data_IF_869047052044
#
_entry.id   IF_869047052044
#
_cell.length_a   1.000
_cell.length_b   1.000
_cell.length_c   1.000
_cell.angle_alpha   90.00
_cell.angle_beta   90.00
_cell.angle_gamma   90.00
#
_symmetry.space_group_name_H-M   'P 1'
#
loop_
_entity.id
_entity.type
_entity.pdbx_description
1 polymer ?
#
# COMPACT_ATOMS: atom_id res chain seq x y z
N UNK A 1 -48.38 15.18 41.38
CA UNK A 1 -47.99 16.87 41.03
C UNK A 1 -46.28 16.81 40.93
N UNK A 2 -46.06 16.49 39.72
CA UNK A 2 -44.76 16.87 39.14
C UNK A 2 -44.39 17.01 37.50
N UNK A 3 -43.80 17.42 37.09
CA UNK A 3 -44.27 18.05 35.82
C UNK A 3 -44.09 17.32 34.33
N UNK A 4 -44.84 17.58 33.22
CA UNK A 4 -45.09 16.91 32.11
C UNK A 4 -43.93 17.78 31.43
N UNK A 5 -43.61 16.81 29.62
CA UNK A 5 -42.62 16.61 28.91
C UNK A 5 -42.63 17.37 27.48
N UNK A 6 -42.35 17.72 27.04
CA UNK A 6 -42.23 18.72 25.50
C UNK A 6 -42.98 19.86 25.06
N UNK A 7 -43.21 20.44 24.46
CA UNK A 7 -42.00 20.45 23.05
C UNK A 7 -42.20 22.53 22.81
N UNK A 8 -40.50 22.44 22.17
CA UNK A 8 -40.38 24.06 21.41
C UNK A 8 -40.53 23.78 20.10
N UNK A 9 -41.90 24.71 19.56
CA UNK A 9 -42.05 25.79 19.09
C UNK A 9 -40.87 26.27 18.18
N UNK A 10 -40.29 25.90 17.10
CA UNK A 10 -40.06 26.85 15.77
C UNK A 10 -40.63 26.63 14.47
N UNK A 11 -41.07 27.35 14.11
CA UNK A 11 -42.22 28.01 12.91
C UNK A 11 -41.48 28.93 11.72
N UNK A 12 -41.69 28.17 11.45
CA UNK A 12 -41.57 28.50 9.42
C UNK A 12 -41.04 30.00 9.38
N UNK A 13 -40.25 30.11 8.30
CA UNK A 13 -40.19 31.33 7.26
C UNK A 13 -40.26 30.74 6.05
N UNK A 14 -41.48 30.57 4.63
CA UNK A 14 -41.18 30.87 3.49
C UNK A 14 -41.15 32.03 2.83
N UNK A 15 -40.27 32.26 1.95
CA UNK A 15 -40.38 33.09 1.07
C UNK A 15 -39.60 32.48 -0.60
N UNK A 16 -40.04 31.69 -1.28
CA UNK A 16 -39.81 32.08 -3.14
C UNK A 16 -38.82 32.93 -3.60
N UNK A 17 -38.15 32.79 -4.50
CA UNK A 17 -37.38 33.43 -5.36
C UNK A 17 -36.93 32.91 -6.79
N UNK A 18 -37.60 32.59 -8.14
CA UNK A 18 -37.59 32.04 -9.05
C UNK A 18 -36.77 33.23 -9.60
N UNK A 19 -35.43 32.74 -10.51
CA UNK A 19 -34.62 33.44 -11.15
C UNK A 19 -34.00 32.50 -12.55
N UNK A 20 -34.62 32.50 -13.49
CA UNK A 20 -33.90 32.36 -14.52
C UNK A 20 -33.23 33.35 -15.43
N UNK A 21 -31.70 33.04 -15.16
CA UNK A 21 -30.93 33.82 -16.12
C UNK A 21 -29.55 33.08 -16.58
N UNK A 22 -29.28 32.86 -18.02
CA UNK A 22 -28.07 32.57 -19.17
C UNK A 22 -26.94 33.39 -18.17
N UNK A 23 -25.91 32.04 -18.25
CA UNK A 23 -24.71 32.79 -19.49
C UNK A 23 -23.53 32.10 -18.98
N UNK A 24 -22.87 30.74 -19.94
CA UNK A 24 -22.18 31.28 -20.84
C UNK A 24 -20.86 31.38 -20.23
N UNK A 25 -19.59 30.57 -21.03
CA UNK A 25 -18.51 30.39 -20.67
C UNK A 25 -17.54 31.80 -20.48
N UNK A 26 -16.20 30.96 -19.99
CA UNK A 26 -15.18 32.19 -20.37
C UNK A 26 -14.10 31.02 -20.75
N UNK A 27 -12.60 31.00 -21.02
CA UNK A 27 -12.64 32.52 -22.29
C UNK A 27 -11.78 31.72 -23.54
N UNK A 28 -12.23 32.50 -24.56
CA UNK A 28 -11.21 32.63 -25.55
C UNK A 28 -9.89 32.95 -25.69
N UNK A 29 -8.87 32.19 -26.24
CA UNK A 29 -7.94 32.46 -26.99
C UNK A 29 -6.68 32.05 -26.89
N UNK A 30 -5.81 31.11 -27.45
CA UNK A 30 -5.00 31.57 -28.60
C UNK A 30 -4.46 30.47 -29.54
N UNK A 31 -4.34 31.25 -30.60
CA UNK A 31 -4.22 30.51 -32.57
C UNK A 31 -3.08 30.48 -32.02
N UNK A 32 -2.70 29.01 -32.96
CA UNK A 32 -1.41 28.57 -33.76
C UNK A 32 -1.45 26.53 -34.43
N UNK A 33 -2.25 27.35 -35.43
CA UNK A 33 -1.58 27.02 -36.41
C UNK A 33 -1.07 25.32 -36.80
N UNK A 34 -1.68 24.97 -37.62
CA UNK A 34 -0.59 23.85 -38.74
C UNK A 34 0.48 23.51 -38.69
N UNK A 35 1.26 21.96 -38.88
CA UNK A 35 1.05 20.83 -39.79
C UNK A 35 1.36 19.45 -40.08
N UNK A 36 1.02 19.08 -40.55
CA UNK A 36 1.12 17.53 -40.59
C UNK A 36 2.34 17.01 -40.88
N UNK A 37 2.73 16.01 -40.68
CA UNK A 37 3.39 15.03 -41.23
C UNK A 37 4.11 13.75 -41.68
N UNK A 38 3.50 13.33 -42.84
CA UNK A 38 3.62 11.62 -42.70
C UNK A 38 4.65 11.95 -43.70
N UNK A 39 5.36 10.63 -43.11
CA UNK A 39 6.46 10.01 -44.21
C UNK A 39 6.88 9.34 -44.01
N UNK A 40 6.06 7.79 -44.38
CA UNK A 40 6.62 6.36 -44.24
C UNK A 40 6.78 5.79 -46.02
N UNK A 41 7.72 6.21 -46.67
CA UNK A 41 8.17 5.75 -47.71
C UNK A 41 8.99 4.58 -47.29
N UNK A 42 8.20 3.37 -48.35
CA UNK A 42 8.48 1.77 -48.97
C UNK A 42 10.68 2.21 -49.29
N UNK A 43 11.10 1.25 -48.67
CA UNK A 43 12.53 0.50 -49.42
C UNK A 43 12.86 -0.87 -48.89
N UNK A 44 13.62 -1.75 -50.22
CA UNK A 44 13.71 -3.13 -50.00
C UNK A 44 14.62 -3.28 -50.00
N UNK A 45 15.31 -4.39 -49.74
CA UNK A 45 16.22 -5.64 -50.07
C UNK A 45 17.26 -5.09 -50.73
N UNK A 46 18.69 -5.59 -49.92
CA UNK A 46 19.51 -6.75 -50.50
C UNK A 46 20.47 -7.24 -49.70
N UNK A 47 21.22 -8.65 -49.95
CA UNK A 47 21.77 -9.35 -49.93
C UNK A 47 23.17 -9.36 -50.27
N UNK A 48 24.30 -10.06 -49.77
CA UNK A 48 24.97 -11.30 -49.41
C UNK A 48 26.65 -11.24 -49.18
N UNK A 49 26.82 -12.41 -48.21
CA UNK A 49 28.17 -13.20 -48.11
C UNK A 49 29.38 -12.32 -47.69
N UNK A 50 29.72 -12.94 -46.71
CA UNK A 50 31.49 -13.15 -46.74
C UNK A 50 31.72 -14.12 -45.34
N UNK A 51 32.52 -14.79 -45.35
CA UNK A 51 32.68 -15.98 -44.41
C UNK A 51 34.44 -15.58 -44.10
N UNK A 52 34.58 -15.86 -42.79
CA UNK A 52 36.32 -16.98 -42.70
C UNK A 52 36.08 -16.60 -41.09
N UNK A 53 36.53 -18.19 -40.73
CA UNK A 53 37.45 -18.60 -39.45
C UNK A 53 38.37 -18.25 -39.43
N UNK A 54 39.26 -17.99 -38.07
CA UNK A 54 40.51 -18.80 -37.32
C UNK A 54 40.90 -18.02 -36.15
N UNK A 55 40.12 -18.37 -34.98
CA UNK A 55 41.58 -18.82 -34.27
C UNK A 55 42.95 -18.16 -33.88
N UNK A 56 42.68 -17.24 -33.15
CA UNK A 56 43.90 -17.66 -32.22
C UNK A 56 44.16 -16.89 -30.60
N UNK A 57 44.31 -17.63 -29.54
CA UNK A 57 45.24 -17.01 -28.30
C UNK A 57 45.29 -15.72 -27.55
N UNK A 58 44.28 -15.83 -26.33
CA UNK A 58 45.21 -16.31 -24.75
C UNK A 58 44.86 -14.09 -24.57
N UNK A 59 43.95 -13.87 -23.56
CA UNK A 59 44.49 -13.18 -22.51
C UNK A 59 43.84 -14.09 -21.52
N UNK A 60 44.75 -14.37 -20.80
CA UNK A 60 44.53 -15.13 -19.14
C UNK A 60 43.88 -13.95 -18.27
N UNK A 61 42.53 -14.17 -18.00
CA UNK A 61 41.80 -12.89 -17.31
C UNK A 61 42.02 -13.82 -15.71
N UNK A 62 42.46 -13.22 -14.53
CA UNK A 62 42.66 -14.13 -13.46
C UNK A 62 40.63 -14.09 -13.08
N UNK A 63 40.83 -15.57 -12.92
CA UNK A 63 39.32 -15.87 -12.56
C UNK A 63 38.98 -15.02 -11.53
N UNK A 64 38.00 -13.64 -11.26
CA UNK A 64 37.51 -13.27 -10.29
C UNK A 64 36.39 -14.60 -9.73
N UNK A 65 37.53 -14.77 -8.11
CA UNK A 65 36.64 -15.25 -8.11
C UNK A 65 35.40 -15.01 -7.53
N UNK A 66 33.99 -15.37 -7.44
CA UNK A 66 32.66 -15.35 -7.05
C UNK A 66 32.57 -14.70 -5.92
N UNK A 67 32.70 -13.17 -5.56
CA UNK A 67 32.97 -12.51 -4.49
C UNK A 67 32.05 -12.98 -3.46
N UNK A 68 32.23 -13.79 -2.06
CA UNK A 68 31.19 -14.27 -1.36
C UNK A 68 30.35 -12.64 -0.98
N UNK A 69 29.03 -12.93 -1.59
CA UNK A 69 28.12 -11.86 -1.66
C UNK A 69 28.12 -11.62 -0.16
N UNK A 70 28.05 -10.43 0.18
CA UNK A 70 27.63 -9.75 1.56
C UNK A 70 26.29 -10.44 2.10
N UNK A 71 27.29 -11.75 2.67
CA UNK A 71 25.32 -12.09 3.78
C UNK A 71 25.17 -11.56 4.60
N UNK A 72 23.85 -10.61 4.41
CA UNK A 72 23.23 -9.75 4.88
C UNK A 72 23.53 -10.11 6.53
N UNK A 73 24.28 -9.47 7.26
CA UNK A 73 24.67 -9.59 9.16
C UNK A 73 23.42 -9.32 9.56
N UNK A 74 22.94 -10.84 10.42
CA UNK A 74 21.22 -10.80 10.92
C UNK A 74 21.30 -9.32 11.80
N UNK A 75 20.49 -8.44 11.08
CA UNK A 75 20.03 -7.11 11.59
C UNK A 75 19.33 -7.13 12.38
N UNK A 76 19.69 -6.92 13.86
CA UNK A 76 18.65 -7.28 15.08
C UNK A 76 17.39 -6.72 14.61
N UNK A 77 16.75 -7.51 14.34
CA UNK A 77 15.25 -7.52 14.15
C UNK A 77 14.74 -5.75 15.08
N UNK A 78 13.83 -5.23 14.37
CA UNK A 78 13.85 -3.86 15.02
C UNK A 78 12.67 -4.89 16.08
N UNK A 79 12.35 -3.82 17.34
CA UNK A 79 11.33 -4.20 18.62
C UNK A 79 10.32 -4.20 17.92
N UNK A 80 9.70 -3.54 16.67
CA UNK A 80 8.12 -3.28 16.36
C UNK A 80 8.08 -4.82 15.77
N UNK A 81 8.72 -5.01 14.72
CA UNK A 81 8.49 -6.15 14.30
C UNK A 81 8.63 -7.41 14.97
N UNK A 82 9.33 -7.56 16.40
CA UNK A 82 9.17 -8.70 16.70
C UNK A 82 7.84 -8.52 17.73
N UNK A 83 7.71 -7.68 18.13
CA UNK A 83 6.38 -7.70 18.74
C UNK A 83 4.96 -7.64 17.83
N UNK A 84 4.95 -7.67 16.41
CA UNK A 84 3.92 -7.62 15.57
C UNK A 84 3.84 -9.13 15.22
N UNK A 85 5.32 -9.57 15.38
CA UNK A 85 5.37 -10.93 15.27
C UNK A 85 4.55 -12.04 16.21
N UNK A 86 5.31 -11.57 17.71
CA UNK A 86 4.78 -12.06 18.60
C UNK A 86 3.13 -12.03 18.28
N UNK A 87 2.47 -10.79 18.21
CA UNK A 87 0.97 -10.57 18.45
C UNK A 87 0.29 -11.58 17.32
N UNK A 88 1.02 -11.24 16.17
CA UNK A 88 0.24 -12.28 15.08
C UNK A 88 0.30 -13.92 15.66
N UNK A 89 0.96 -14.41 15.79
CA UNK A 89 1.46 -15.78 15.98
C UNK A 89 0.80 -16.41 17.90
N UNK A 90 -0.11 -15.43 18.25
CA UNK A 90 -0.64 -15.66 20.05
C UNK A 90 -2.09 -16.05 19.29
N UNK A 91 -2.46 -17.18 19.75
CA UNK A 91 -3.95 -17.58 19.83
C UNK A 91 -4.61 -16.78 20.32
N UNK A 92 -4.41 -16.50 21.47
CA UNK A 92 -5.17 -15.48 22.23
C UNK A 92 -5.96 -14.30 21.68
N UNK A 93 -5.16 -14.07 20.53
CA UNK A 93 -6.01 -12.87 19.69
C UNK A 93 -6.18 -12.52 18.12
N UNK A 94 -6.28 -14.40 18.29
CA UNK A 94 -5.96 -14.81 16.58
C UNK A 94 -7.94 -14.20 16.25
N UNK A 95 -8.66 -13.94 16.97
CA UNK A 95 -9.87 -13.16 16.51
C UNK A 95 -10.03 -11.76 16.29
N UNK A 96 -8.90 -11.06 16.84
CA UNK A 96 -8.31 -9.37 16.23
C UNK A 96 -7.44 -9.15 15.37
N UNK A 97 -6.38 -10.17 15.30
CA UNK A 97 -5.08 -9.89 14.24
C UNK A 97 -5.10 -12.09 14.65
N UNK A 98 -4.69 -12.33 12.72
CA UNK A 98 -4.38 -13.18 12.47
C UNK A 98 -3.55 -13.67 11.52
N UNK A 99 -3.04 -14.55 11.05
CA UNK A 99 -2.35 -15.02 9.78
C UNK A 99 -3.38 -15.48 8.93
N UNK A 100 -3.67 -14.63 7.46
CA UNK A 100 -4.17 -15.59 6.87
C UNK A 100 -3.81 -17.18 6.18
N UNK A 101 -4.62 -18.09 5.59
CA UNK A 101 -3.51 -19.47 5.97
C UNK A 101 -2.69 -19.88 5.18
N UNK A 102 -2.35 -19.26 4.09
CA UNK A 102 -1.22 -19.08 3.61
C UNK A 102 -0.03 -18.50 3.80
N UNK A 103 -0.10 -18.19 5.11
CA UNK A 103 0.59 -17.31 6.31
C UNK A 103 1.88 -15.78 5.24
N UNK A 104 1.11 -15.65 4.18
CA UNK A 104 1.89 -14.67 3.79
C UNK A 104 1.37 -13.34 4.00
N UNK A 105 0.25 -13.31 4.65
CA UNK A 105 -0.49 -11.96 4.82
C UNK A 105 -1.44 -12.19 6.22
N UNK A 106 -1.34 -11.39 6.83
CA UNK A 106 -2.35 -11.07 8.29
C UNK A 106 -3.47 -10.41 8.33
N UNK A 107 -4.53 -10.47 8.70
CA UNK A 107 -5.90 -9.62 8.95
C UNK A 107 -5.96 -9.00 10.33
N UNK A 108 -6.82 -8.09 10.00
CA UNK A 108 -7.54 -6.99 11.38
C UNK A 108 -9.27 -7.18 10.78
N UNK A 109 -9.79 -8.10 11.37
CA UNK A 109 -10.90 -8.12 10.85
C UNK A 109 -11.87 -7.01 11.39
N UNK A 110 -11.31 -6.50 13.04
CA UNK A 110 -12.19 -5.78 13.27
C UNK A 110 -11.10 -4.06 14.25
N UNK A 111 -10.87 -3.35 13.48
CA UNK A 111 -9.75 -2.28 13.79
C UNK A 111 -9.97 -1.84 14.91
N UNK A 112 -10.98 -1.23 15.42
CA UNK A 112 -11.37 -0.57 16.13
C UNK A 112 -11.39 -1.97 17.78
N UNK A 113 -12.02 -2.58 18.20
CA UNK A 113 -12.11 -3.76 19.40
C UNK A 113 -10.80 -4.22 19.13
N UNK A 114 -9.54 -4.62 18.25
CA UNK A 114 -8.04 -4.91 17.87
C UNK A 114 -7.27 -3.11 18.84
N UNK A 115 -7.62 -2.35 18.36
CA UNK A 115 -6.99 -1.13 18.91
C UNK A 115 -7.07 -0.82 20.03
N UNK A 116 -8.40 -1.40 21.01
CA UNK A 116 -8.74 -0.83 22.26
C UNK A 116 -8.53 -2.31 23.06
N UNK A 117 -8.41 -3.58 22.51
CA UNK A 117 -7.79 -4.84 23.51
C UNK A 117 -6.77 -5.07 23.22
N UNK A 118 -6.09 -5.23 22.13
CA UNK A 118 -4.62 -5.43 21.85
C UNK A 118 -3.17 -4.85 21.87
N UNK A 119 -4.19 -3.38 21.61
CA UNK A 119 -2.55 -2.37 21.21
C UNK A 119 -2.19 -2.50 22.59
N UNK A 120 -2.60 -2.30 23.75
CA UNK A 120 -2.53 -1.75 25.49
C UNK A 120 -1.48 -3.08 25.61
N UNK A 121 -1.66 -4.75 24.63
CA UNK A 121 -1.34 -5.50 25.94
C UNK A 121 0.77 -5.48 24.62
N UNK A 122 0.89 -4.89 23.95
CA UNK A 122 1.75 -4.83 23.48
C UNK A 122 2.89 -3.42 22.75
N UNK A 123 2.03 -2.38 23.08
CA UNK A 123 2.22 -1.30 23.26
C UNK A 123 2.00 -0.33 23.86
N UNK A 124 2.52 0.96 23.72
CA UNK A 124 2.09 1.87 24.98
C UNK A 124 1.05 2.82 24.63
N UNK A 125 0.27 2.59 24.02
CA UNK A 125 -0.98 3.20 23.00
C UNK A 125 -1.71 2.31 22.75
N UNK A 126 -3.08 2.88 22.52
CA UNK A 126 -4.65 2.42 21.88
C UNK A 126 -5.04 2.80 20.41
N UNK A 127 -4.13 3.79 19.70
CA UNK A 127 -4.30 4.19 18.95
C UNK A 127 -3.99 3.21 17.45
N UNK A 128 -4.89 3.61 16.48
CA UNK A 128 -4.62 2.07 15.22
C UNK A 128 -3.84 2.91 14.30
N UNK A 129 -4.05 4.41 13.61
CA UNK A 129 -3.66 5.10 12.78
C UNK A 129 -2.01 4.76 13.15
N UNK A 130 -1.53 4.75 14.38
CA UNK A 130 0.26 5.05 14.95
C UNK A 130 0.24 3.54 14.49
N UNK A 131 -0.56 2.67 14.96
CA UNK A 131 -0.13 1.24 14.54
C UNK A 131 0.23 1.11 12.72
N UNK A 132 -0.64 1.22 12.03
CA UNK A 132 -0.71 1.60 10.92
C UNK A 132 0.82 2.58 10.24
N UNK A 133 0.94 3.54 10.87
CA UNK A 133 2.34 4.36 10.56
C UNK A 133 3.37 3.51 10.72
N UNK A 134 3.57 2.86 11.52
CA UNK A 134 4.47 2.04 12.07
C UNK A 134 4.34 0.43 11.26
N UNK A 135 3.52 0.18 10.75
CA UNK A 135 3.32 -0.67 9.56
C UNK A 135 4.13 -0.08 8.14
N UNK A 136 3.07 0.63 7.54
CA UNK A 136 4.09 1.81 6.90
C UNK A 136 5.26 1.74 6.79
N UNK A 137 5.99 2.09 7.39
CA UNK A 137 7.31 2.35 7.36
C UNK A 137 7.99 1.74 7.31
N UNK A 138 7.90 0.39 7.47
CA UNK A 138 8.73 -0.86 7.54
C UNK A 138 8.18 -1.86 6.23
N UNK A 139 7.17 -1.53 5.30
CA UNK A 139 6.77 -1.63 3.92
C UNK A 139 5.97 -2.66 4.00
N UNK A 140 4.56 -2.30 4.85
CA UNK A 140 3.59 -2.86 4.83
C UNK A 140 2.58 -1.97 3.99
N UNK A 141 2.11 -3.12 3.05
CA UNK A 141 0.52 -2.14 2.68
C UNK A 141 -0.66 -2.96 2.54
N UNK A 142 -1.55 -2.05 2.42
CA UNK A 142 -3.26 -3.02 2.88
C UNK A 142 -3.15 -3.64 1.55
N UNK A 143 -3.32 -4.46 1.62
CA UNK A 143 -4.20 -5.38 0.12
C UNK A 143 -5.70 -5.14 -0.16
N UNK A 144 -5.76 -4.77 -1.12
CA UNK A 144 -7.27 -4.09 -1.72
C UNK A 144 -8.27 -5.13 -1.47
N UNK A 145 -9.44 -4.75 -0.63
CA UNK A 145 -10.40 -5.84 -0.57
C UNK A 145 -11.65 -5.49 -1.73
N UNK A 146 -11.84 -6.69 -2.88
CA UNK A 146 -12.94 -6.55 -3.51
C UNK A 146 -14.19 -6.05 -3.20
N UNK A 147 -14.59 -6.13 -2.28
CA UNK A 147 -15.80 -5.70 -1.20
C UNK A 147 -16.24 -4.62 -0.84
N UNK A 148 -15.10 -3.46 -0.91
CA UNK A 148 -15.46 -1.92 -0.68
C UNK A 148 -16.40 -1.29 -1.32
N UNK A 149 -17.50 -1.91 -2.01
CA UNK A 149 -18.81 -1.19 -2.99
C UNK A 149 -19.50 -1.19 -2.39
N UNK A 150 -20.46 -2.22 -2.22
CA UNK A 150 -21.43 -2.45 -1.38
C UNK A 150 -21.58 -0.98 0.16
N UNK A 151 -23.28 -0.63 -0.49
CA UNK A 151 -24.09 0.72 0.46
C UNK A 151 -24.88 0.10 1.97
N UNK A 152 -23.54 -0.59 3.27
CA UNK A 152 -24.02 -0.16 4.22
C UNK A 152 -22.97 -0.42 5.33
N UNK A 153 -23.28 0.75 6.19
CA UNK A 153 -22.44 0.73 7.56
C UNK A 153 -20.90 0.05 7.87
N UNK A 154 -20.22 0.22 6.98
CA UNK A 154 -19.17 -0.96 6.84
C UNK A 154 -17.71 -0.61 7.60
N UNK A 155 -17.70 0.59 8.20
CA UNK A 155 -16.22 1.25 8.70
C UNK A 155 -15.84 -0.05 10.40
N UNK A 156 -17.15 -0.36 10.76
CA UNK A 156 -16.83 -1.60 11.72
C UNK A 156 -16.77 -3.08 11.36
N UNK A 157 -16.74 -3.37 9.96
CA UNK A 157 -17.07 -4.88 9.72
C UNK A 157 -15.79 -4.61 8.20
N UNK A 158 -15.19 -3.41 8.56
CA UNK A 158 -13.70 -3.14 7.34
C UNK A 158 -12.47 -4.16 7.99
N UNK A 159 -12.68 -5.35 7.21
CA UNK A 159 -11.20 -6.32 7.01
C UNK A 159 -9.85 -5.25 6.79
N UNK A 160 -9.13 -5.24 7.14
CA UNK A 160 -7.84 -4.74 7.08
C UNK A 160 -6.83 -6.33 7.15
N UNK A 161 -6.71 -6.64 5.86
CA UNK A 161 -5.43 -7.10 5.57
C UNK A 161 -4.09 -6.37 5.00
N UNK A 162 -2.89 -6.72 5.64
CA UNK A 162 -2.31 -6.49 5.17
C UNK A 162 -0.29 -7.68 4.70
N UNK A 163 0.35 -7.08 4.00
CA UNK A 163 0.90 -8.10 3.38
C UNK A 163 2.52 -7.47 3.57
N UNK A 164 3.47 -8.40 3.48
CA UNK A 164 4.91 -7.78 3.16
C UNK A 164 5.33 -8.82 3.00
N UNK A 165 6.92 -8.53 2.03
CA UNK A 165 7.40 -9.98 1.58
C UNK A 165 8.25 -10.82 2.38
N UNK A 166 8.77 -10.16 3.13
CA UNK A 166 10.12 -10.80 4.27
C UNK A 166 8.86 -11.19 5.48
N UNK A 167 7.70 -10.36 5.99
CA UNK A 167 6.99 -10.97 6.83
C UNK A 167 6.18 -12.04 6.46
N UNK A 168 6.53 -13.30 6.78
CA UNK A 168 6.14 -14.58 6.92
C UNK A 168 5.95 -15.51 7.77
N UNK A 169 4.40 -15.93 8.33
CA UNK A 169 4.79 -17.14 8.79
C UNK A 169 5.35 -17.81 9.41
N UNK A 170 5.65 -18.84 8.19
CA UNK A 170 6.86 -19.75 8.13
C UNK A 170 8.04 -19.25 7.92
N UNK A 171 8.45 -18.02 7.75
CA UNK A 171 10.31 -18.00 7.54
C UNK A 171 10.37 -16.44 8.67
N UNK A 172 10.51 -16.68 9.64
CA UNK A 172 10.61 -15.55 10.37
C UNK A 172 12.03 -14.83 10.62
N UNK A 173 13.11 -15.62 9.85
CA UNK A 173 14.53 -14.95 9.56
C UNK A 173 15.12 -14.06 8.89
N UNK A 174 13.16 -13.95 7.81
CA UNK A 174 13.35 -12.88 6.74
C UNK A 174 12.79 -11.35 7.36
N UNK A 175 12.35 -11.25 8.47
CA UNK A 175 12.07 -10.02 9.19
C UNK A 175 13.51 -9.29 8.94
N UNK A 176 14.78 -9.79 9.57
CA UNK A 176 16.13 -9.50 9.51
C UNK A 176 16.23 -8.28 8.32
N UNK A 177 15.39 -8.73 7.39
CA UNK A 177 15.75 -8.43 5.79
C UNK A 177 14.68 -6.84 5.63
N UNK A 178 14.13 -6.65 6.64
CA UNK A 178 12.82 -5.75 6.90
C UNK A 178 13.88 -4.08 7.37
N UNK A 179 13.54 -3.22 5.97
CA UNK A 179 14.94 -1.85 6.44
C UNK A 179 13.46 -1.02 7.04
N UNK A 180 14.01 -0.12 7.77
CA UNK A 180 12.60 0.93 8.17
C UNK A 180 12.74 1.78 7.19
N UNK A 181 11.80 2.45 6.27
CA UNK A 181 12.05 3.52 5.22
C UNK A 181 12.31 4.97 6.23
N UNK A 182 13.58 5.37 5.99
CA UNK A 182 13.71 6.74 6.39
C UNK A 182 12.79 7.82 5.72
N UNK A 183 11.96 8.38 6.26
CA UNK A 183 11.43 9.48 5.72
C UNK A 183 12.35 10.49 4.88
N UNK A 184 11.72 10.16 3.88
CA UNK A 184 12.46 11.33 2.70
C UNK A 184 11.36 12.68 2.48
N UNK A 185 12.47 13.45 3.13
CA UNK A 185 11.66 15.19 3.47
C UNK A 185 10.89 15.63 2.60
#
# INVERSE_FOLDING_TARGET
>A
MGPPAFVNANQLHDTGALNSTSKDAAPVGRRRSSSPNHNVQQQQQQQQQGQAASSSSAALQPQQQPQPQPQPQPQRVPPFLNKLRSMVDDPSTDSLITWQPTGLTFIVPNHVRFAKEVLPRFFKHNNFPSFVRQLNMYGFHKVPSLQQGSLKHEQDMEVWEFEERHFQRDRPELMGLMQRKKGGK
#
